data_IF_215030299177
#
_entry.id   IF_215030299177
#
_cell.length_a   1.000
_cell.length_b   1.000
_cell.length_c   1.000
_cell.angle_alpha   90.00
_cell.angle_beta   90.00
_cell.angle_gamma   90.00
#
_symmetry.space_group_name_H-M   'P 1'
#
loop_
_entity.id
_entity.type
_entity.pdbx_description
1 polymer ?
#
# COMPACT_ATOMS: atom_id res chain seq x y z
N UNK A 1 77.53 -17.96 11.31
CA UNK A 1 76.00 -17.57 12.35
C UNK A 1 74.82 -17.12 11.18
N UNK A 2 73.87 -17.84 11.07
CA UNK A 2 72.41 -17.58 10.55
C UNK A 2 71.59 -16.84 10.90
N UNK A 3 70.84 -15.85 10.58
CA UNK A 3 70.16 -15.23 10.89
C UNK A 3 68.16 -15.56 10.53
N UNK A 4 67.59 -15.62 10.99
CA UNK A 4 66.27 -16.24 10.48
C UNK A 4 65.78 -15.11 10.02
N UNK A 5 65.43 -15.39 9.01
CA UNK A 5 64.13 -14.31 8.33
C UNK A 5 63.35 -14.85 9.19
N UNK A 6 62.45 -13.58 9.64
CA UNK A 6 60.79 -13.34 10.09
C UNK A 6 59.48 -13.39 8.76
N UNK A 7 59.35 -14.66 8.23
CA UNK A 7 58.26 -14.33 7.56
C UNK A 7 56.79 -13.11 8.20
N UNK A 8 56.32 -12.71 7.93
CA UNK A 8 55.20 -11.94 8.61
C UNK A 8 53.92 -11.57 7.36
N UNK A 9 52.97 -12.86 7.55
CA UNK A 9 51.97 -13.13 6.55
C UNK A 9 50.88 -12.14 7.07
N UNK A 10 50.56 -10.95 6.21
CA UNK A 10 49.76 -10.40 6.01
C UNK A 10 48.10 -10.70 5.97
N UNK A 11 47.60 -10.87 6.70
CA UNK A 11 46.30 -11.47 6.90
C UNK A 11 45.53 -10.32 6.04
N UNK A 12 45.08 -10.39 5.07
CA UNK A 12 43.82 -9.69 4.15
C UNK A 12 42.63 -9.88 4.44
N UNK A 13 42.20 -9.11 6.04
CA UNK A 13 40.81 -9.40 6.09
C UNK A 13 39.74 -8.75 4.70
N UNK A 14 39.32 -9.04 3.68
CA UNK A 14 37.99 -9.10 2.70
C UNK A 14 37.12 -9.05 3.10
N UNK A 15 36.64 -7.42 4.32
CA UNK A 15 34.84 -7.48 4.37
C UNK A 15 34.07 -7.67 3.12
N UNK A 16 33.51 -8.62 2.62
CA UNK A 16 32.81 -8.18 1.92
C UNK A 16 31.27 -8.02 2.08
N UNK A 17 31.32 -6.23 1.92
CA UNK A 17 30.01 -5.53 2.08
C UNK A 17 29.34 -6.51 1.02
N UNK A 18 28.41 -7.27 1.73
CA UNK A 18 26.89 -7.99 0.97
C UNK A 18 26.19 -6.23 0.94
N UNK A 19 25.86 -6.24 -0.22
CA UNK A 19 24.92 -5.04 -0.54
C UNK A 19 23.34 -6.16 -0.63
N UNK A 20 22.42 -5.83 0.13
CA UNK A 20 21.01 -6.13 0.32
C UNK A 20 20.74 -5.58 -0.32
N UNK A 21 20.59 -6.11 -1.94
CA UNK A 21 19.33 -5.14 -2.76
C UNK A 21 18.04 -5.53 -2.30
N UNK A 22 17.96 -4.84 -0.97
CA UNK A 22 16.22 -4.84 -0.66
C UNK A 22 15.23 -4.33 -2.20
N UNK A 23 14.86 -5.71 -2.38
CA UNK A 23 13.66 -5.73 -3.77
C UNK A 23 12.76 -5.06 -3.10
N UNK A 24 12.19 -3.91 -3.91
CA UNK A 24 10.83 -3.20 -3.31
C UNK A 24 10.01 -4.22 -3.73
N UNK A 25 8.49 -3.79 -2.72
CA UNK A 25 7.80 -4.40 -2.50
C UNK A 25 7.11 -4.04 -3.68
N UNK A 26 6.64 -5.34 -4.35
CA UNK A 26 5.20 -5.22 -6.11
C UNK A 26 4.29 -4.58 -5.69
N UNK A 27 4.22 -3.43 -6.74
CA UNK A 27 2.82 -2.48 -6.46
C UNK A 27 1.61 -3.29 -6.14
N UNK A 28 1.23 -4.41 -6.37
CA UNK A 28 -0.10 -5.47 -6.26
C UNK A 28 -0.06 -5.60 -4.87
N UNK A 29 1.31 -6.52 -4.30
CA UNK A 29 1.62 -6.36 -2.99
C UNK A 29 1.00 -5.64 -1.71
N UNK A 30 1.87 -4.58 -2.17
CA UNK A 30 1.44 -2.88 -1.49
C UNK A 30 -0.01 -2.18 -1.44
N UNK A 31 -0.42 -2.73 -2.54
CA UNK A 31 -2.10 -2.66 -2.79
C UNK A 31 -2.96 -3.22 -2.11
N UNK A 32 -2.81 -4.24 -2.23
CA UNK A 32 -2.88 -5.71 -0.95
C UNK A 32 -2.99 -5.66 0.56
N UNK A 33 -1.70 -4.86 1.16
CA UNK A 33 -0.99 -4.78 2.13
C UNK A 33 -2.34 -3.33 2.70
N UNK A 34 -2.36 -2.19 1.83
CA UNK A 34 -2.67 -1.31 2.09
C UNK A 34 -4.64 -1.28 1.91
N UNK A 35 -4.94 -1.57 1.31
CA UNK A 35 -6.58 -2.28 1.75
C UNK A 35 -6.90 -2.93 2.55
N UNK A 36 -5.79 -4.16 3.29
CA UNK A 36 -6.25 -4.78 4.24
C UNK A 36 -5.76 -3.80 5.48
N UNK A 37 -4.92 -3.09 5.82
CA UNK A 37 -4.82 -1.81 6.63
C UNK A 37 -6.25 -1.01 6.84
N UNK A 38 -6.51 -0.41 5.38
CA UNK A 38 -7.94 0.08 5.54
C UNK A 38 -9.11 -0.50 6.37
N UNK A 39 -9.15 -1.92 5.94
CA UNK A 39 -10.09 -3.12 6.60
C UNK A 39 -9.80 -2.70 8.18
N UNK A 40 -8.94 -3.16 8.19
CA UNK A 40 -8.56 -3.49 9.87
C UNK A 40 -8.70 -2.31 10.85
N UNK A 41 -8.50 -0.92 9.85
CA UNK A 41 -9.04 0.61 10.55
C UNK A 41 -7.65 0.72 11.28
N UNK A 42 -6.54 0.60 10.78
CA UNK A 42 -5.12 0.92 10.97
C UNK A 42 -4.56 2.37 10.50
N UNK A 43 -5.05 3.45 11.25
CA UNK A 43 -5.03 4.50 10.45
C UNK A 43 -3.31 4.77 10.43
N UNK A 44 -2.47 4.32 10.84
CA UNK A 44 -1.43 5.08 11.03
C UNK A 44 -0.56 3.95 9.53
N UNK A 45 -0.68 2.59 9.56
CA UNK A 45 -0.57 1.68 8.59
C UNK A 45 -0.88 2.60 6.88
N UNK A 46 -2.16 2.63 7.04
CA UNK A 46 -3.34 3.25 5.77
C UNK A 46 -2.26 4.76 5.39
N UNK A 47 -1.43 5.66 6.74
CA UNK A 47 -1.27 6.64 6.23
C UNK A 47 0.52 6.96 5.45
N UNK A 48 1.45 5.62 6.18
CA UNK A 48 2.47 5.40 5.85
C UNK A 48 2.79 4.71 4.78
N UNK A 49 1.50 4.44 3.74
CA UNK A 49 2.22 3.68 2.28
C UNK A 49 2.04 4.69 1.45
N UNK A 50 1.53 6.51 1.88
CA UNK A 50 1.00 7.95 0.94
C UNK A 50 3.15 8.60 0.92
N UNK A 51 2.87 8.92 -0.06
CA UNK A 51 3.90 9.84 -0.71
C UNK A 51 3.16 11.78 -0.25
N UNK A 52 4.59 12.36 0.08
CA UNK A 52 4.41 13.72 0.49
C UNK A 52 3.26 14.41 -0.17
N UNK A 53 2.71 14.41 -1.21
CA UNK A 53 2.00 15.03 -2.08
C UNK A 53 0.77 14.21 -2.54
N UNK A 54 0.35 13.35 -1.66
CA UNK A 54 -0.49 12.45 -2.41
C UNK A 54 -1.79 12.92 -2.27
N UNK A 55 -3.04 12.21 -3.10
CA UNK A 55 -3.97 12.73 -3.13
C UNK A 55 -5.36 11.58 -3.09
N UNK A 56 -5.93 11.75 -2.22
CA UNK A 56 -7.58 10.71 -1.72
C UNK A 56 -8.73 11.53 -2.41
N UNK A 57 -8.69 10.87 -4.06
CA UNK A 57 -10.32 11.66 -4.52
C UNK A 57 -10.90 10.22 -3.74
N UNK A 58 -12.23 10.66 -2.88
CA UNK A 58 -13.32 9.73 -2.47
C UNK A 58 -14.65 10.30 -3.47
N UNK A 59 -14.63 9.54 -3.58
CA UNK A 59 -16.08 9.48 -4.83
C UNK A 59 -17.34 8.26 -4.23
N UNK A 60 -18.31 9.57 -3.69
CA UNK A 60 -19.52 9.27 -2.70
C UNK A 60 -19.66 8.98 -1.61
N UNK A 61 -20.62 8.89 -0.77
CA UNK A 61 -20.94 8.28 0.64
C UNK A 61 -20.67 9.55 1.51
N UNK A 62 -20.54 9.56 2.30
CA UNK A 62 -20.38 10.34 3.94
C UNK A 62 -19.33 11.46 3.56
N UNK A 63 -18.35 10.71 3.16
CA UNK A 63 -16.54 11.42 3.18
C UNK A 63 -16.19 11.85 1.70
N UNK A 64 -17.79 12.14 0.94
CA UNK A 64 -17.42 12.32 -0.68
C UNK A 64 -16.10 13.65 -0.75
N UNK A 65 -15.50 13.79 -1.06
CA UNK A 65 -14.51 14.65 -1.62
C UNK A 65 -13.08 14.65 -1.76
N UNK A 66 -12.00 15.50 -2.30
CA UNK A 66 -10.62 15.43 -2.63
C UNK A 66 -10.18 15.95 -1.25
N UNK A 67 -9.26 14.87 -0.60
CA UNK A 67 -8.08 15.36 0.46
C UNK A 67 -6.70 15.68 -0.17
N UNK A 68 -6.32 16.21 -0.31
CA UNK A 68 -4.50 16.84 -0.92
C UNK A 68 -3.77 17.32 0.22
N UNK A 69 -3.70 16.51 1.41
CA UNK A 69 -3.03 16.80 2.38
C UNK A 69 -2.69 15.79 3.30
N UNK A 70 -1.45 15.52 4.04
CA UNK A 70 -1.82 14.35 4.70
C UNK A 70 -2.43 14.33 5.92
N UNK A 71 -2.55 15.44 6.59
CA UNK A 71 -3.59 15.70 7.39
C UNK A 71 -4.83 15.49 6.99
N UNK A 72 -5.38 15.99 5.79
CA UNK A 72 -7.22 15.54 5.42
C UNK A 72 -7.12 13.97 5.45
N UNK A 73 -6.20 13.49 4.42
CA UNK A 73 -6.56 12.19 4.52
C UNK A 73 -6.13 11.47 5.76
N UNK A 74 -5.56 11.47 6.38
CA UNK A 74 -5.39 11.16 7.92
C UNK A 74 -6.79 11.14 8.73
N UNK A 75 -7.38 12.13 8.37
CA UNK A 75 -8.53 12.66 9.24
C UNK A 75 -9.57 12.13 8.50
N UNK A 76 -9.96 12.11 7.23
CA UNK A 76 -10.69 11.30 6.03
C UNK A 76 -10.80 9.69 7.01
N UNK A 77 -9.67 8.69 7.01
CA UNK A 77 -9.47 7.27 7.39
C UNK A 77 -9.81 7.20 8.86
N UNK A 78 -9.70 7.92 9.76
CA UNK A 78 -9.88 8.02 11.06
C UNK A 78 -11.65 8.04 11.03
N UNK A 79 -12.25 9.24 10.52
CA UNK A 79 -13.71 9.36 10.47
C UNK A 79 -13.93 7.31 9.75
N UNK A 80 -13.64 7.21 8.94
CA UNK A 80 -13.83 5.95 8.02
C UNK A 80 -13.83 4.41 9.26
N UNK A 81 -12.37 4.46 9.92
CA UNK A 81 -12.67 3.40 10.76
C UNK A 81 -13.25 3.62 11.84
N UNK A 82 -13.44 4.72 12.34
CA UNK A 82 -14.69 4.95 13.80
C UNK A 82 -15.70 4.65 13.34
N UNK A 83 -16.19 5.08 12.15
CA UNK A 83 -17.66 4.88 11.54
C UNK A 83 -18.33 3.26 11.28
N UNK A 84 -17.35 2.34 10.99
CA UNK A 84 -17.53 1.35 10.15
C UNK A 84 -17.02 -0.11 11.38
N UNK A 85 -15.91 0.40 12.43
CA UNK A 85 -15.17 -0.28 12.99
C UNK A 85 -14.48 -1.28 12.48
N UNK A 86 -13.55 -2.29 12.80
CA UNK A 86 -13.02 -3.45 11.67
C UNK A 86 -13.81 -4.21 10.53
N UNK A 87 -13.46 -4.01 9.46
CA UNK A 87 -13.93 -4.53 8.12
C UNK A 87 -12.79 -5.85 7.73
N UNK A 88 -13.89 -7.13 6.39
CA UNK A 88 -13.11 -7.69 5.74
C UNK A 88 -13.25 -6.93 4.69
N UNK A 89 -11.91 -7.16 3.88
CA UNK A 89 -11.96 -7.29 2.42
C UNK A 89 -12.21 -8.35 1.43
N UNK A 90 -13.11 -8.15 1.01
CA UNK A 90 -12.97 -8.97 -0.35
C UNK A 90 -12.38 -8.54 -1.62
N UNK A 91 -11.41 -8.65 -2.07
CA UNK A 91 -10.73 -8.42 -2.97
C UNK A 91 -10.38 -9.18 -4.18
N UNK A 92 -11.04 -8.67 -5.19
CA UNK A 92 -11.05 -9.31 -6.91
C UNK A 92 -10.98 -8.10 -8.21
N UNK A 93 -10.24 -9.04 -8.57
CA UNK A 93 -9.80 -8.28 -10.33
C UNK A 93 -8.39 -7.45 -10.24
N UNK A 94 -8.10 -7.77 -9.11
CA UNK A 94 -6.80 -7.22 -9.25
C UNK A 94 -6.23 -7.06 -10.65
N UNK A 95 -5.34 -6.42 -10.89
CA UNK A 95 -4.57 -5.85 -11.95
C UNK A 95 -3.37 -4.74 -11.46
N UNK A 96 -1.82 -5.03 -12.36
CA UNK A 96 -1.10 -4.27 -11.91
C UNK A 96 -0.48 -4.10 -13.65
N UNK A 97 -0.46 -2.39 -13.45
CA UNK A 97 0.39 -1.76 -14.96
C UNK A 97 1.26 -1.20 -14.20
N UNK A 98 3.05 -1.93 -14.90
CA UNK A 98 4.11 -1.11 -14.04
C UNK A 98 5.09 -0.90 -15.22
N UNK A 99 5.78 0.46 -14.86
CA UNK A 99 7.23 0.30 -15.71
C UNK A 99 8.26 1.47 -14.69
N UNK A 100 9.62 1.69 -15.06
CA UNK A 100 10.19 2.27 -14.22
C UNK A 100 9.76 3.29 -13.74
N UNK A 101 9.38 4.13 -14.19
CA UNK A 101 8.31 5.60 -13.57
C UNK A 101 7.09 4.92 -12.94
N UNK A 102 6.93 4.32 -12.19
CA UNK A 102 5.62 3.74 -11.35
C UNK A 102 4.82 2.57 -11.91
N UNK A 103 4.08 2.34 -11.58
CA UNK A 103 3.00 1.85 -11.09
C UNK A 103 1.03 2.11 -11.00
N UNK A 104 0.65 1.69 -11.66
CA UNK A 104 -1.08 1.80 -11.23
C UNK A 104 -1.26 0.85 -10.62
N UNK A 105 -2.50 0.08 -9.79
CA UNK A 105 -2.84 -0.88 -9.47
C UNK A 105 -4.59 -0.82 -9.16
N UNK A 106 -5.34 -1.57 -9.89
CA UNK A 106 -6.99 -1.34 -9.83
C UNK A 106 -7.31 -2.77 -9.45
N UNK A 107 -8.20 -2.39 -8.71
CA UNK A 107 -9.13 -3.43 -8.11
C UNK A 107 -10.47 -3.24 -7.81
N UNK A 108 -11.58 -4.75 -7.85
CA UNK A 108 -12.61 -4.09 -6.86
C UNK A 108 -12.40 -4.76 -5.35
N UNK A 109 -13.52 -3.88 -4.93
CA UNK A 109 -13.02 -4.87 -3.14
C UNK A 109 -14.40 -4.11 -2.48
N UNK A 110 -15.23 -5.39 -1.90
CA UNK A 110 -15.96 -4.99 -0.83
C UNK A 110 -15.54 -5.38 0.23
N UNK A 111 -15.62 -4.09 1.31
CA UNK A 111 -15.66 -4.33 2.90
C UNK A 111 -16.67 -4.61 3.36
N UNK A 112 -16.53 -5.48 4.29
CA UNK A 112 -18.13 -6.30 4.92
C UNK A 112 -17.70 -6.31 6.42
N UNK A 113 -18.69 -5.84 7.16
CA UNK A 113 -18.72 -6.04 8.74
C UNK A 113 -20.00 -5.26 9.06
N UNK A 114 -19.91 -4.41 10.56
CA UNK A 114 -21.06 -3.47 10.39
C UNK A 114 -22.16 -3.22 9.02
N UNK A 115 -21.22 -2.75 8.06
CA UNK A 115 -21.84 -2.31 6.94
C UNK A 115 -20.88 -3.03 5.81
N UNK A 116 -21.59 -3.12 4.35
CA UNK A 116 -21.13 -3.24 3.39
C UNK A 116 -20.84 -1.95 2.52
N UNK A 117 -19.25 -2.32 2.17
CA UNK A 117 -18.56 -0.91 1.26
C UNK A 117 -18.05 -1.38 0.15
N UNK A 118 -18.88 -1.08 -0.95
CA UNK A 118 -18.46 -1.75 -2.61
C UNK A 118 -17.26 -0.60 -3.02
N UNK A 119 -16.37 -0.67 -3.52
CA UNK A 119 -14.88 0.27 -3.46
C UNK A 119 -14.74 -0.12 -5.21
N UNK A 120 -14.54 0.68 -5.66
CA UNK A 120 -13.55 0.46 -6.96
C UNK A 120 -12.56 0.98 -6.02
N UNK A 121 -11.43 0.53 -6.65
CA UNK A 121 -9.87 1.23 -6.35
C UNK A 121 -9.34 1.44 -7.64
N UNK A 122 -8.62 2.60 -8.00
CA UNK A 122 -7.43 2.87 -8.22
C UNK A 122 -6.23 3.62 -7.78
N UNK A 123 -5.20 3.10 -7.66
CA UNK A 123 -3.91 3.46 -6.54
C UNK A 123 -2.67 3.31 -7.79
N UNK A 124 -1.57 4.93 -7.48
CA UNK A 124 -1.08 5.15 -8.60
C UNK A 124 0.42 5.54 -7.38
N UNK A 125 1.18 4.56 -7.71
CA UNK A 125 2.38 4.53 -7.03
C UNK A 125 3.61 4.95 -7.90
N UNK A 126 4.51 5.89 -7.43
CA UNK A 126 5.97 6.45 -7.33
C UNK A 126 6.78 6.40 -6.68
N UNK A 127 7.79 6.00 -6.75
CA UNK A 127 9.24 5.43 -6.31
C UNK A 127 8.73 4.76 -4.62
N UNK A 128 7.70 3.92 -4.74
CA UNK A 128 7.37 2.85 -3.70
C UNK A 128 6.10 3.36 -2.81
N UNK A 129 6.30 4.91 -3.03
CA UNK A 129 5.06 5.71 -2.18
C UNK A 129 3.47 5.63 -3.05
N UNK A 130 2.09 5.53 -2.23
CA UNK A 130 1.15 5.86 -2.84
C UNK A 130 0.68 7.09 -3.14
N UNK A 131 0.75 7.68 -4.28
CA UNK A 131 0.62 9.05 -4.70
C UNK A 131 -0.61 9.94 -4.98
N UNK A 132 -1.80 8.85 -5.39
CA UNK A 132 -3.17 8.82 -5.75
C UNK A 132 -3.35 7.51 -5.56
N UNK A 133 -4.99 7.98 -4.83
CA UNK A 133 -6.03 7.10 -4.33
C UNK A 133 -7.29 7.57 -4.84
N UNK A 134 -8.22 6.73 -5.57
CA UNK A 134 -9.12 6.90 -6.53
C UNK A 134 -9.81 5.66 -5.52
N UNK A 135 -11.15 5.99 -4.24
CA UNK A 135 -11.53 5.48 -4.09
C UNK A 135 -13.44 5.53 -4.27
N UNK A 136 -13.47 5.01 -4.85
CA UNK A 136 -15.35 5.02 -5.76
C UNK A 136 -16.02 4.26 -5.54
N UNK A 137 -17.05 4.60 -4.33
CA UNK A 137 -18.30 3.61 -4.25
C UNK A 137 -18.47 2.96 -5.61
N UNK A 138 -18.89 2.17 -5.48
CA UNK A 138 -19.34 1.33 -7.13
C UNK A 138 -20.61 0.20 -6.31
N UNK A 139 -21.98 0.94 -6.39
CA UNK A 139 -23.00 0.08 -5.90
C UNK A 139 -23.16 -1.40 -6.25
N UNK A 140 -22.62 -1.30 -7.60
CA UNK A 140 -22.56 -2.93 -8.56
C UNK A 140 -22.10 -3.64 -8.19
N UNK A 141 -20.82 -3.69 -7.39
CA UNK A 141 -19.99 -4.50 -6.86
C UNK A 141 -21.14 -5.22 -5.70
N UNK A 142 -21.50 -4.61 -5.06
CA UNK A 142 -22.31 -5.05 -3.68
C UNK A 142 -23.65 -5.63 -4.30
N UNK A 143 -23.60 -6.16 -5.28
CA UNK A 143 -25.09 -6.77 -6.36
C UNK A 143 -25.35 -8.03 -6.98
N UNK A 144 -23.75 -8.57 -6.62
CA UNK A 144 -23.37 -9.88 -7.17
C UNK A 144 -24.44 -11.11 -7.03
N UNK A 145 -25.20 -11.39 -8.40
CA UNK A 145 -26.29 -12.67 -7.99
C UNK A 145 -25.02 -13.65 -7.29
N UNK A 146 -25.97 -14.16 -6.19
CA UNK A 146 -25.13 -15.49 -5.86
C UNK A 146 -24.50 -16.60 -6.66
N UNK A 147 -23.64 -17.00 -6.92
CA UNK A 147 -23.24 -18.02 -8.01
C UNK A 147 -23.91 -19.22 -7.15
N UNK A 148 -25.07 -19.67 -8.11
CA UNK A 148 -25.63 -21.13 -8.17
C UNK A 148 -24.37 -21.93 -8.33
#
# INVERSE_FOLDING_TARGET
MSVPRLAVSVLALSAGLAWSTAYAEAPADAAKAHIEAVAAGQVDAITAAYGADAVLEWVGGPLDGRYATMDAIKAAWTKFAKANGPLKADIEHMQEAANPKGATVTADVVFKGKSTVPVRYVLTYRDGKLVDEIWQIDPKLAAKPASY
#
